data_IF_479938948220
#
_entry.id   IF_479938948220
#
_cell.length_a   1.000
_cell.length_b   1.000
_cell.length_c   1.000
_cell.angle_alpha   90.00
_cell.angle_beta   90.00
_cell.angle_gamma   90.00
#
_symmetry.space_group_name_H-M   'P 1'
#
loop_
_entity.id
_entity.type
_entity.pdbx_description
1 polymer ?
#
# COMPACT_ATOMS: atom_id res chain seq x y z
N UNK A 1 0.12 -34.31 -1.69
CA UNK A 1 1.40 -33.67 -0.98
C UNK A 1 0.68 -33.26 0.21
N UNK A 2 0.75 -33.43 1.30
CA UNK A 2 -0.08 -32.27 2.37
C UNK A 2 0.84 -30.82 2.03
N UNK A 3 0.66 -29.48 2.44
CA UNK A 3 0.65 -28.45 2.44
C UNK A 3 2.09 -28.36 2.95
N UNK A 4 3.10 -28.26 3.28
CA UNK A 4 3.82 -28.15 4.24
C UNK A 4 3.52 -26.74 4.84
N UNK A 5 3.23 -26.71 6.18
CA UNK A 5 3.19 -25.66 7.31
C UNK A 5 4.77 -24.82 7.38
N UNK A 6 4.35 -23.78 6.72
CA UNK A 6 5.57 -22.94 6.75
C UNK A 6 5.58 -22.15 8.45
N UNK A 7 6.56 -23.55 9.24
CA UNK A 7 6.61 -23.20 10.83
C UNK A 7 7.74 -21.74 10.63
N UNK A 8 7.62 -20.92 12.05
CA UNK A 8 8.68 -19.76 11.70
C UNK A 8 9.98 -20.27 12.15
N UNK A 9 10.42 -21.57 12.51
CA UNK A 9 11.88 -21.78 11.94
C UNK A 9 12.40 -22.13 10.61
N UNK A 10 11.46 -22.77 9.87
CA UNK A 10 11.06 -22.99 8.32
C UNK A 10 11.30 -21.67 7.53
N UNK A 11 10.66 -20.37 8.06
CA UNK A 11 10.74 -19.33 7.53
C UNK A 11 12.10 -18.68 8.21
N UNK A 12 12.88 -18.61 9.14
CA UNK A 12 14.01 -18.41 9.73
C UNK A 12 14.98 -18.58 8.90
N UNK A 13 15.00 -19.86 8.64
CA UNK A 13 16.36 -20.90 7.64
C UNK A 13 16.26 -20.19 6.67
N UNK A 14 14.86 -19.99 5.81
CA UNK A 14 15.05 -19.52 4.62
C UNK A 14 15.47 -17.86 4.33
N UNK A 15 15.09 -17.28 5.55
CA UNK A 15 15.52 -15.55 5.32
C UNK A 15 17.23 -16.00 5.51
N UNK A 16 17.51 -16.58 6.67
CA UNK A 16 18.84 -16.38 6.57
C UNK A 16 19.62 -16.89 5.39
N UNK A 17 19.53 -17.64 4.47
CA UNK A 17 19.88 -18.27 3.23
C UNK A 17 19.68 -16.84 2.41
N UNK A 18 18.12 -16.43 2.14
CA UNK A 18 18.45 -15.50 0.81
C UNK A 18 19.05 -14.08 1.60
N UNK A 19 19.11 -13.70 2.63
CA UNK A 19 19.53 -12.05 3.64
C UNK A 19 20.72 -12.29 4.28
N UNK A 20 21.88 -13.06 4.34
CA UNK A 20 22.98 -13.15 4.63
C UNK A 20 23.02 -11.65 5.85
N UNK A 21 23.69 -11.89 7.00
CA UNK A 21 24.04 -10.87 7.68
C UNK A 21 23.22 -9.92 8.34
N UNK A 22 21.56 -9.88 8.19
CA UNK A 22 20.39 -9.52 8.70
C UNK A 22 19.86 -10.49 9.78
N UNK A 23 19.50 -9.67 10.93
CA UNK A 23 18.58 -10.33 12.04
C UNK A 23 17.08 -10.58 11.01
N UNK A 24 15.85 -11.24 11.48
CA UNK A 24 15.05 -12.25 11.07
C UNK A 24 14.20 -10.54 11.09
N UNK A 25 14.20 -9.83 12.02
CA UNK A 25 13.78 -8.67 11.76
C UNK A 25 13.90 -7.64 10.65
N UNK A 26 15.30 -7.35 11.01
CA UNK A 26 15.45 -6.61 9.69
C UNK A 26 15.49 -6.89 8.56
N UNK A 27 15.20 -8.17 8.12
CA UNK A 27 14.77 -8.20 6.81
C UNK A 27 13.64 -8.57 6.64
N UNK A 28 12.71 -8.65 7.68
CA UNK A 28 10.97 -8.56 7.42
C UNK A 28 10.97 -6.99 7.86
N UNK A 29 11.25 -6.46 7.72
CA UNK A 29 11.35 -4.47 7.75
C UNK A 29 11.51 -4.22 6.16
N UNK A 30 12.36 -4.67 5.95
CA UNK A 30 13.23 -4.17 4.37
C UNK A 30 11.97 -4.98 3.52
N UNK A 31 11.49 -5.82 3.59
CA UNK A 31 10.67 -6.60 2.86
C UNK A 31 9.04 -6.01 2.87
N UNK A 32 8.70 -5.65 4.11
CA UNK A 32 7.58 -4.47 4.87
C UNK A 32 7.66 -2.91 4.01
N UNK A 33 8.59 -2.60 3.96
CA UNK A 33 9.37 -1.14 3.40
C UNK A 33 9.03 -1.18 1.73
N UNK A 34 9.90 -3.04 1.67
CA UNK A 34 9.46 -2.88 -0.16
C UNK A 34 7.98 -3.21 -0.62
N UNK A 35 7.14 -3.43 -0.15
CA UNK A 35 5.50 -3.80 0.03
C UNK A 35 5.33 -2.84 -0.02
N UNK A 36 4.82 -1.96 1.05
CA UNK A 36 4.91 -0.37 1.47
C UNK A 36 4.56 0.36 0.53
N UNK A 37 6.18 0.67 -0.55
CA UNK A 37 6.39 1.60 -1.74
C UNK A 37 6.09 1.17 -2.74
N UNK A 38 5.82 -0.54 -3.04
CA UNK A 38 5.34 -1.17 -4.25
C UNK A 38 3.79 -0.51 -4.06
N UNK A 39 3.04 -0.84 -3.21
CA UNK A 39 1.61 -0.23 -3.08
C UNK A 39 1.21 1.35 -3.17
N UNK A 40 2.13 2.21 -2.31
CA UNK A 40 2.43 3.43 -2.45
C UNK A 40 2.34 3.64 -4.35
N UNK A 41 3.38 2.94 -4.90
CA UNK A 41 3.11 3.84 -6.62
C UNK A 41 2.26 2.88 -7.16
N UNK A 42 1.42 2.00 -6.96
CA UNK A 42 -0.33 1.60 -7.12
C UNK A 42 -1.19 2.66 -6.90
N UNK A 43 -1.61 2.92 -5.39
CA UNK A 43 -2.28 3.92 -5.42
C UNK A 43 -2.15 5.36 -5.86
N UNK A 44 -0.70 5.77 -5.39
CA UNK A 44 -0.40 6.93 -6.74
C UNK A 44 -0.60 7.07 -7.94
N UNK A 45 -0.25 5.42 -8.88
CA UNK A 45 -1.21 5.41 -10.46
C UNK A 45 -2.78 5.80 -10.58
N UNK A 46 -3.37 4.84 -9.58
CA UNK A 46 -4.67 5.37 -9.16
C UNK A 46 -5.39 6.56 -9.00
N UNK A 47 -4.97 7.51 -8.41
CA UNK A 47 -5.24 8.67 -8.06
C UNK A 47 -4.51 9.76 -8.97
N UNK A 48 -3.71 9.18 -10.14
CA UNK A 48 -3.16 10.35 -11.04
C UNK A 48 -4.52 9.65 -12.54
N UNK A 49 -4.75 8.68 -12.48
CA UNK A 49 -6.11 8.32 -13.06
C UNK A 49 -7.20 9.21 -12.82
N UNK A 50 -7.51 8.99 -12.30
CA UNK A 50 -9.32 9.65 -11.39
C UNK A 50 -8.60 11.28 -11.64
N UNK A 51 -7.36 11.88 -11.11
CA UNK A 51 -7.23 13.29 -11.67
C UNK A 51 -7.46 13.59 -12.84
N UNK A 52 -6.88 12.89 -14.18
CA UNK A 52 -7.08 13.40 -15.06
C UNK A 52 -8.12 12.52 -15.72
N UNK A 53 -8.82 11.89 -15.12
CA UNK A 53 -10.34 11.28 -15.55
C UNK A 53 -11.00 12.97 -15.13
N UNK A 54 -11.00 13.59 -13.98
CA UNK A 54 -12.28 13.71 -13.29
C UNK A 54 -11.66 15.71 -13.59
N UNK A 55 -10.50 15.60 -13.95
CA UNK A 55 -9.67 16.96 -13.96
C UNK A 55 -10.43 17.97 -12.74
N UNK A 56 -9.86 17.20 -11.78
CA UNK A 56 -10.13 18.33 -10.37
C UNK A 56 -9.54 17.38 -9.33
N UNK A 57 -9.30 17.72 -8.32
CA UNK A 57 -8.83 17.02 -7.06
C UNK A 57 -9.52 16.57 -6.02
N UNK A 58 -9.58 15.59 -5.81
CA UNK A 58 -10.11 14.09 -5.03
C UNK A 58 -10.73 14.71 -4.12
N UNK A 59 -10.39 15.95 -3.05
CA UNK A 59 -11.85 17.10 -2.11
C UNK A 59 -12.83 17.10 -2.89
N UNK A 60 -12.37 17.96 -4.16
CA UNK A 60 -13.41 18.58 -4.89
C UNK A 60 -14.33 17.32 -5.36
N UNK A 61 -13.98 16.62 -5.90
CA UNK A 61 -14.47 15.11 -6.55
C UNK A 61 -15.77 14.85 -5.48
N UNK A 62 -15.28 14.50 -3.93
CA UNK A 62 -16.32 14.18 -3.40
C UNK A 62 -16.88 14.83 -2.64
N UNK A 63 -17.22 16.44 -2.63
CA UNK A 63 -18.08 17.18 -2.51
C UNK A 63 -19.49 17.28 -3.56
N UNK A 64 -18.61 16.50 -4.82
CA UNK A 64 -20.04 16.26 -6.18
C UNK A 64 -20.44 14.98 -5.67
N UNK A 65 -20.32 14.06 -5.02
CA UNK A 65 -20.96 12.91 -4.30
C UNK A 65 -22.26 13.49 -3.50
N UNK A 66 -21.78 14.49 -2.64
CA UNK A 66 -22.56 14.86 -1.61
C UNK A 66 -23.80 15.59 -2.12
N UNK A 67 -23.52 16.51 -2.95
CA UNK A 67 -24.40 17.53 -3.67
C UNK A 67 -25.13 16.83 -4.74
N UNK A 68 -24.64 15.65 -5.68
CA UNK A 68 -25.68 15.43 -6.92
C UNK A 68 -25.94 13.81 -6.69
N UNK A 69 -26.36 13.72 -7.48
CA UNK A 69 -26.67 11.99 -8.02
C UNK A 69 -26.08 11.69 -9.26
N UNK A 70 -25.10 10.67 -8.96
CA UNK A 70 -24.39 10.40 -10.02
C UNK A 70 -24.36 9.21 -10.67
N UNK A 71 -23.92 8.60 -11.41
CA UNK A 71 -24.07 7.69 -12.29
C UNK A 71 -23.29 6.50 -11.49
N UNK A 72 -23.99 5.28 -11.61
CA UNK A 72 -23.37 4.30 -11.00
C UNK A 72 -21.64 3.85 -11.30
N UNK A 73 -21.25 4.52 -12.19
CA UNK A 73 -19.90 4.38 -12.78
C UNK A 73 -19.18 5.43 -11.47
N UNK A 74 -19.26 7.10 -12.06
CA UNK A 74 -18.70 7.85 -11.02
C UNK A 74 -18.83 7.41 -9.61
N UNK A 75 -20.28 6.93 -9.13
CA UNK A 75 -19.38 6.27 -7.46
C UNK A 75 -18.75 4.99 -7.26
N UNK A 76 -18.63 4.27 -8.26
CA UNK A 76 -17.96 3.53 -8.33
C UNK A 76 -16.29 3.77 -8.18
N UNK A 77 -16.19 4.89 -9.54
CA UNK A 77 -14.58 5.66 -9.07
C UNK A 77 -14.27 6.45 -7.91
N UNK A 78 -15.87 6.83 -7.26
CA UNK A 78 -15.69 7.76 -5.77
C UNK A 78 -14.95 6.86 -4.69
N UNK A 79 -15.53 5.62 -4.82
CA UNK A 79 -14.72 4.78 -4.02
C UNK A 79 -13.75 3.72 -3.87
N UNK A 80 -13.37 3.64 -5.32
CA UNK A 80 -11.79 3.37 -5.55
C UNK A 80 -10.85 4.65 -5.49
N UNK A 81 -11.75 5.52 -5.61
CA UNK A 81 -10.25 7.03 -5.46
C UNK A 81 -10.01 7.34 -4.20
N UNK A 82 -11.40 6.87 -3.70
CA UNK A 82 -11.02 6.73 -2.04
C UNK A 82 -10.03 6.15 -0.89
N UNK A 83 -10.29 4.56 -1.55
CA UNK A 83 -9.06 3.67 -1.17
C UNK A 83 -7.92 4.26 -1.88
N UNK A 84 -7.54 4.74 -3.08
CA UNK A 84 -6.38 5.26 -3.66
C UNK A 84 -6.03 6.60 -2.32
N UNK A 85 -6.60 7.09 -2.16
CA UNK A 85 -6.12 8.47 -1.12
C UNK A 85 -6.01 8.21 0.39
N UNK A 86 -6.46 7.06 0.84
CA UNK A 86 -6.63 6.64 2.03
C UNK A 86 -5.60 5.56 1.89
N UNK A 87 -5.07 4.59 1.12
CA UNK A 87 -3.93 3.81 1.09
C UNK A 87 -2.79 4.72 0.45
N UNK A 88 -2.60 5.63 0.07
CA UNK A 88 -1.59 6.42 0.47
C UNK A 88 -0.93 6.90 1.57
N UNK A 89 -1.88 7.53 2.19
CA UNK A 89 -1.70 7.84 3.64
C UNK A 89 -0.88 6.66 4.25
N UNK A 90 -1.90 6.02 4.32
CA UNK A 90 -1.34 4.64 5.04
C UNK A 90 -0.10 4.06 4.73
N UNK A 91 0.51 4.04 3.33
CA UNK A 91 1.46 3.59 2.94
C UNK A 91 2.82 4.74 3.12
N UNK A 92 2.53 6.16 3.71
CA UNK A 92 3.55 6.61 3.52
C UNK A 92 3.94 6.73 5.09
N UNK A 93 2.65 6.80 5.68
CA UNK A 93 3.00 6.29 7.37
C UNK A 93 3.80 4.78 7.51
N UNK A 94 3.44 3.90 6.85
CA UNK A 94 4.23 2.75 6.96
C UNK A 94 5.29 2.76 6.82
N UNK A 95 5.84 3.25 5.80
CA UNK A 95 6.92 3.56 5.08
C UNK A 95 7.64 4.87 6.40
N UNK A 96 7.19 5.55 7.03
CA UNK A 96 8.07 6.32 8.11
C UNK A 96 8.46 6.05 9.09
N UNK A 97 7.68 4.74 9.64
CA UNK A 97 8.00 3.65 10.75
C UNK A 97 8.80 2.87 10.85
N UNK A 98 9.09 1.94 9.38
CA UNK A 98 9.97 0.75 8.92
C UNK A 98 11.29 1.46 8.64
N UNK A 99 11.28 2.69 8.05
CA UNK A 99 13.03 3.97 7.91
C UNK A 99 13.34 3.85 9.34
N UNK A 100 12.35 4.29 10.39
CA UNK A 100 12.81 4.41 11.77
C UNK A 100 14.06 2.78 12.38
N UNK A 101 13.13 1.83 11.60
CA UNK A 101 13.77 0.87 12.10
C UNK A 101 14.98 0.06 11.38
N UNK A 102 15.23 0.82 10.00
CA UNK A 102 16.19 0.44 9.40
C UNK A 102 17.36 1.33 9.61
N UNK A 103 17.32 2.17 10.47
CA UNK A 103 18.11 2.83 10.96
C UNK A 103 18.90 2.88 12.57
N UNK A 104 18.39 1.81 12.82
CA UNK A 104 18.76 1.85 14.53
C UNK A 104 19.62 0.47 14.64
#
# INVERSE_FOLDING_TARGET
>A
MEPKVLDRAYLEAVLTRLVPAQTADEALARLLLQEARRNLVRYRKMDRYFRQKYQVPFETFRERMLKMALSFEEEQDYFDWEMAVTGIEEMLKAIEELKSFDLS
#
